data_IF_880169245155
#
_entry.id   IF_880169245155
#
_cell.length_a   1.000
_cell.length_b   1.000
_cell.length_c   1.000
_cell.angle_alpha   90.00
_cell.angle_beta   90.00
_cell.angle_gamma   90.00
#
_symmetry.space_group_name_H-M   'P 1'
#
loop_
_entity.id
_entity.type
_entity.pdbx_description
1 polymer ?
#
# COMPACT_ATOMS: atom_id res chain seq x y z
N UNK A 1 -6.17 58.59 -8.43
CA UNK A 1 -5.80 56.98 -8.09
C UNK A 1 -4.49 56.66 -7.83
N UNK A 2 -4.31 56.62 -7.22
CA UNK A 2 -3.21 56.09 -6.00
C UNK A 2 -2.92 54.42 -6.79
N UNK A 3 -1.66 54.29 -7.49
CA UNK A 3 -1.25 52.71 -7.75
C UNK A 3 -0.22 52.63 -6.42
N UNK A 4 -0.95 51.50 -5.64
CA UNK A 4 -0.37 50.35 -4.76
C UNK A 4 0.16 49.63 -5.29
N UNK A 5 1.56 49.51 -5.99
CA UNK A 5 2.43 48.63 -5.76
C UNK A 5 3.03 47.93 -5.10
N UNK A 6 2.67 46.89 -4.69
CA UNK A 6 2.66 46.35 -3.73
C UNK A 6 4.18 45.61 -3.74
N UNK A 7 5.41 46.09 -2.87
CA UNK A 7 6.39 45.08 -2.88
C UNK A 7 6.18 43.37 -3.00
N UNK A 8 5.95 42.94 -4.21
CA UNK A 8 6.25 41.22 -4.37
C UNK A 8 7.46 41.06 -3.96
N UNK A 9 7.23 40.64 -2.17
CA UNK A 9 9.02 39.86 -1.41
C UNK A 9 9.65 39.14 -2.62
N UNK A 10 10.30 39.36 -3.26
CA UNK A 10 11.23 37.90 -3.91
C UNK A 10 11.88 37.18 -2.96
N UNK A 11 11.02 36.29 -2.55
CA UNK A 11 11.70 35.37 -1.79
C UNK A 11 12.33 34.26 -3.06
N UNK A 12 13.54 34.89 -3.04
CA UNK A 12 14.77 33.94 -3.97
C UNK A 12 14.34 32.02 -3.72
N UNK A 13 13.21 31.88 -4.01
CA UNK A 13 13.27 30.34 -4.29
C UNK A 13 14.62 30.09 -4.94
N UNK A 14 15.91 30.05 -4.56
CA UNK A 14 17.24 29.44 -5.01
C UNK A 14 16.38 27.97 -5.85
N UNK A 15 16.76 27.90 -7.04
CA UNK A 15 16.70 27.29 -7.93
C UNK A 15 18.35 26.15 -7.68
N UNK A 16 17.87 25.36 -7.47
CA UNK A 16 19.27 23.88 -7.57
C UNK A 16 19.89 23.86 -8.46
N UNK A 17 21.41 23.76 -7.99
CA UNK A 17 22.31 23.84 -8.63
C UNK A 17 22.17 22.47 -9.62
N UNK A 18 22.66 22.25 -10.68
CA UNK A 18 22.55 20.70 -11.92
C UNK A 18 23.02 19.98 -10.65
N UNK A 19 24.24 20.42 -10.08
CA UNK A 19 24.84 18.99 -9.20
C UNK A 19 23.95 18.82 -7.96
N UNK A 20 22.86 19.65 -7.44
CA UNK A 20 22.33 19.39 -6.67
C UNK A 20 21.04 18.52 -7.02
N UNK A 21 20.33 18.69 -8.21
CA UNK A 21 19.75 18.12 -9.17
C UNK A 21 20.04 16.41 -9.62
N UNK A 22 21.38 16.52 -9.85
CA UNK A 22 21.89 15.25 -9.85
C UNK A 22 22.20 14.08 -8.88
N UNK A 23 22.87 15.07 -7.60
CA UNK A 23 22.66 13.97 -6.41
C UNK A 23 21.31 13.84 -5.90
N UNK A 24 20.67 14.27 -5.55
CA UNK A 24 18.96 13.95 -5.55
C UNK A 24 18.47 12.96 -6.35
N UNK A 25 18.76 13.40 -7.88
CA UNK A 25 18.18 11.89 -8.75
C UNK A 25 18.92 10.55 -8.63
N UNK A 26 20.17 10.69 -8.11
CA UNK A 26 20.83 9.65 -7.87
C UNK A 26 20.13 8.36 -6.62
N UNK A 27 20.11 9.63 -5.92
CA UNK A 27 19.01 9.55 -4.13
C UNK A 27 18.08 8.68 -4.15
N UNK A 28 16.97 9.21 -4.66
CA UNK A 28 15.95 8.77 -5.13
C UNK A 28 15.98 7.46 -6.16
N UNK A 29 16.93 7.35 -7.28
CA UNK A 29 17.24 6.42 -7.81
C UNK A 29 17.57 5.32 -6.63
N UNK A 30 18.43 5.29 -6.01
CA UNK A 30 18.99 4.27 -4.91
C UNK A 30 18.00 3.57 -4.30
N UNK A 31 17.11 4.74 -3.50
CA UNK A 31 16.06 4.72 -2.67
C UNK A 31 14.95 3.90 -3.61
N UNK A 32 14.82 3.89 -4.91
CA UNK A 32 13.78 3.42 -5.84
C UNK A 32 14.56 1.55 -5.97
N UNK A 33 15.38 1.35 -6.09
CA UNK A 33 16.16 0.42 -6.25
C UNK A 33 15.98 -0.96 -4.91
N UNK A 34 16.35 -0.25 -3.91
CA UNK A 34 16.26 -1.03 -2.25
C UNK A 34 14.83 -1.85 -2.88
N UNK A 35 14.53 -2.99 -2.78
CA UNK A 35 13.28 -3.21 -2.26
C UNK A 35 12.41 -2.84 -1.17
N UNK A 36 11.49 -2.34 -1.56
CA UNK A 36 10.71 -2.38 0.19
C UNK A 36 11.02 -3.51 0.59
N UNK A 37 11.44 -3.77 2.28
CA UNK A 37 11.64 -4.85 3.06
C UNK A 37 10.31 -5.35 3.08
N UNK A 38 9.74 -6.40 2.03
CA UNK A 38 8.64 -7.38 2.37
C UNK A 38 9.14 -8.14 3.45
N UNK A 39 9.02 -7.46 4.75
CA UNK A 39 8.98 -8.47 5.88
C UNK A 39 8.05 -7.87 7.23
N UNK A 40 6.95 -7.65 7.09
CA UNK A 40 6.08 -7.93 8.25
C UNK A 40 7.30 -8.43 8.95
N UNK A 41 8.37 -7.53 9.94
CA UNK A 41 9.12 -8.24 11.36
C UNK A 41 7.84 -8.65 12.13
N UNK A 42 6.92 -9.42 12.19
CA UNK A 42 6.36 -10.22 12.84
C UNK A 42 7.40 -10.97 14.53
N UNK A 43 7.75 -9.71 15.03
CA UNK A 43 8.38 -10.08 16.21
C UNK A 43 9.26 -11.48 16.39
N UNK A 44 10.58 -10.97 16.34
CA UNK A 44 11.70 -12.39 16.23
C UNK A 44 11.68 -12.59 18.29
N UNK A 45 10.63 -13.55 17.89
CA UNK A 45 11.49 -13.99 20.02
C UNK A 45 11.72 -15.52 19.63
N UNK A 46 13.30 -15.79 19.52
CA UNK A 46 14.12 -17.26 19.11
C UNK A 46 13.77 -18.43 19.86
N UNK A 47 13.73 -19.77 18.80
CA UNK A 47 14.36 -20.68 19.13
C UNK A 47 14.54 -21.43 18.19
N UNK A 48 15.25 -22.41 17.98
CA UNK A 48 15.96 -22.91 16.73
C UNK A 48 16.07 -23.35 15.70
N UNK A 49 16.28 -23.43 14.67
CA UNK A 49 16.48 -24.35 13.50
C UNK A 49 15.93 -26.36 13.21
N UNK A 50 15.30 -26.24 12.56
CA UNK A 50 15.69 -27.06 11.75
C UNK A 50 15.42 -27.15 10.02
N UNK A 51 16.05 -27.94 9.47
CA UNK A 51 16.47 -27.58 8.04
C UNK A 51 15.59 -27.83 7.09
N UNK A 52 16.11 -27.02 5.80
CA UNK A 52 15.61 -27.15 4.04
C UNK A 52 14.61 -27.77 3.90
N UNK A 53 13.46 -27.07 3.33
CA UNK A 53 12.90 -27.30 2.17
C UNK A 53 12.43 -26.15 1.25
N UNK A 54 12.89 -26.07 0.04
CA UNK A 54 12.73 -24.92 -0.66
C UNK A 54 11.22 -24.33 -0.71
N UNK A 55 10.38 -23.42 -0.39
CA UNK A 55 9.14 -22.91 -0.98
C UNK A 55 9.08 -23.05 -2.17
N UNK A 56 7.72 -24.31 -3.04
CA UNK A 56 7.62 -24.44 -4.28
C UNK A 56 6.38 -23.17 -4.86
N UNK A 57 5.92 -22.92 -4.10
CA UNK A 57 4.52 -21.41 -4.12
C UNK A 57 4.97 -20.63 -5.00
N UNK A 58 6.60 -20.14 -5.45
CA UNK A 58 6.82 -18.72 -6.19
C UNK A 58 6.41 -19.85 -7.81
N UNK A 59 5.65 -20.34 -8.01
CA UNK A 59 5.56 -21.01 -9.46
C UNK A 59 4.00 -20.75 -9.60
N UNK A 60 2.93 -19.72 -9.76
CA UNK A 60 1.55 -19.75 -10.02
C UNK A 60 1.37 -18.45 -9.76
N UNK A 61 1.86 -17.12 -10.06
CA UNK A 61 1.36 -15.95 -10.12
C UNK A 61 1.06 -16.23 -11.92
N UNK A 62 -0.18 -16.19 -11.88
CA UNK A 62 -1.16 -16.02 -13.50
C UNK A 62 -0.77 -14.11 -13.20
N UNK A 63 0.03 -13.98 -14.22
CA UNK A 63 0.67 -13.00 -14.19
C UNK A 63 -0.17 -11.58 -14.75
N UNK A 64 -0.27 -10.75 -13.12
CA UNK A 64 -0.86 -9.76 -12.58
C UNK A 64 -0.16 -8.65 -13.40
N UNK A 65 -0.65 -8.62 -14.27
CA UNK A 65 0.11 -7.49 -15.47
C UNK A 65 0.47 -6.25 -14.34
N UNK A 66 2.01 -5.55 -14.63
CA UNK A 66 2.32 -4.40 -14.24
C UNK A 66 1.73 -3.38 -14.01
N UNK A 67 1.55 -2.60 -12.69
CA UNK A 67 1.09 -1.29 -12.14
C UNK A 67 2.13 -0.37 -12.14
N UNK A 68 2.24 0.84 -12.80
CA UNK A 68 3.02 1.57 -12.60
C UNK A 68 3.00 3.54 -13.06
N UNK A 69 3.15 4.24 -12.51
CA UNK A 69 3.15 5.51 -12.46
C UNK A 69 4.11 6.06 -14.11
N UNK A 70 3.64 6.79 -15.13
CA UNK A 70 3.92 7.31 -16.18
C UNK A 70 4.59 8.05 -15.38
N UNK A 71 6.25 8.58 -16.21
CA UNK A 71 6.77 9.22 -15.41
C UNK A 71 7.84 10.04 -16.32
N UNK A 72 7.42 10.92 -17.52
CA UNK A 72 8.00 11.50 -18.29
C UNK A 72 8.63 12.92 -18.32
N UNK A 73 10.01 13.34 -18.60
CA UNK A 73 10.68 14.03 -18.63
C UNK A 73 10.07 15.15 -19.47
N UNK A 74 9.53 16.24 -19.11
CA UNK A 74 9.02 17.29 -20.46
C UNK A 74 10.06 17.64 -20.65
N UNK A 75 10.41 17.94 -21.80
CA UNK A 75 11.85 18.89 -22.20
C UNK A 75 11.82 20.35 -22.36
N UNK A 76 10.69 20.34 -23.17
CA UNK A 76 10.24 22.08 -24.16
C UNK A 76 8.92 21.83 -23.89
N UNK A 77 8.42 23.22 -24.60
CA UNK A 77 7.14 23.53 -25.08
C UNK A 77 7.01 22.66 -26.48
N UNK A 78 5.96 22.81 -27.34
CA UNK A 78 5.82 21.67 -28.48
C UNK A 78 6.27 20.36 -28.53
N UNK A 79 5.80 19.69 -27.17
CA UNK A 79 6.38 18.05 -27.23
C UNK A 79 5.25 17.89 -26.52
N UNK A 80 4.00 18.53 -26.46
CA UNK A 80 2.44 17.89 -25.77
C UNK A 80 2.06 17.07 -26.13
N UNK A 81 1.87 16.93 -27.90
CA UNK A 81 1.37 15.91 -28.51
C UNK A 81 2.46 14.61 -28.35
N UNK A 82 3.45 14.58 -28.09
CA UNK A 82 4.03 14.08 -28.20
C UNK A 82 4.21 12.70 -27.08
N UNK A 83 4.02 13.86 -26.12
CA UNK A 83 3.75 13.49 -24.54
C UNK A 83 2.69 12.53 -24.24
N UNK A 84 1.62 13.20 -24.90
CA UNK A 84 0.30 12.72 -24.58
C UNK A 84 0.62 10.99 -25.42
N UNK A 85 0.53 11.03 -26.66
CA UNK A 85 0.66 10.05 -27.69
C UNK A 85 2.10 9.03 -26.66
N UNK A 86 2.62 9.62 -26.62
CA UNK A 86 3.63 7.77 -25.35
C UNK A 86 2.63 7.92 -24.38
N UNK A 87 2.28 8.62 -23.40
CA UNK A 87 1.05 8.38 -21.91
C UNK A 87 -0.18 7.20 -22.98
N UNK A 88 -0.31 7.51 -24.18
CA UNK A 88 -1.53 6.54 -24.31
C UNK A 88 -0.74 4.80 -24.52
N UNK A 89 0.65 5.13 -25.36
CA UNK A 89 1.13 3.80 -25.83
C UNK A 89 1.24 2.89 -24.71
N UNK A 90 1.72 3.71 -23.44
CA UNK A 90 2.20 3.33 -22.34
C UNK A 90 0.88 2.43 -21.57
N UNK A 91 -0.07 3.24 -21.69
CA UNK A 91 -1.63 2.71 -21.03
C UNK A 91 -2.00 1.58 -21.29
N UNK A 92 -1.98 1.46 -23.00
CA UNK A 92 -2.44 0.47 -23.79
C UNK A 92 -1.98 -0.78 -23.67
N UNK A 93 -0.30 -0.23 -23.66
CA UNK A 93 0.58 -1.77 -23.78
C UNK A 93 0.62 -2.38 -22.16
N UNK A 94 0.11 -1.76 -21.06
CA UNK A 94 0.21 -1.99 -19.79
C UNK A 94 -1.47 -3.24 -19.84
N UNK A 95 -2.30 -2.60 -20.64
CA UNK A 95 -3.95 -3.29 -20.31
C UNK A 95 -3.84 -4.32 -21.32
N UNK A 96 -2.67 -4.64 -22.20
CA UNK A 96 -2.75 -5.84 -22.97
C UNK A 96 -1.97 -6.81 -22.42
N UNK A 97 -1.43 -6.45 -20.96
CA UNK A 97 -0.34 -7.44 -20.16
C UNK A 97 -1.62 -7.85 -19.10
N UNK A 98 -2.70 -6.73 -19.01
CA UNK A 98 -3.68 -6.98 -17.36
C UNK A 98 -2.88 -6.15 -16.27
N UNK A 99 -2.36 -5.34 -16.85
CA UNK A 99 -1.46 -4.02 -16.07
C UNK A 99 -2.21 -3.13 -16.06
N UNK A 100 -1.77 -2.06 -15.39
CA UNK A 100 -2.27 -0.81 -15.41
C UNK A 100 -1.35 0.46 -15.17
N UNK A 101 -1.18 1.42 -16.32
CA UNK A 101 -0.63 2.77 -16.29
C UNK A 101 -1.54 3.58 -15.29
N UNK A 102 -1.00 4.02 -14.09
CA UNK A 102 -1.69 5.50 -13.48
C UNK A 102 -1.55 6.43 -13.97
N UNK A 103 -2.29 7.82 -12.99
CA UNK A 103 -2.21 8.82 -13.55
C UNK A 103 -0.57 9.41 -13.36
N UNK A 104 -0.37 10.07 -14.95
CA UNK A 104 1.24 10.92 -14.31
C UNK A 104 1.90 11.28 -13.69
N UNK A 105 3.05 11.64 -13.46
CA UNK A 105 3.85 12.69 -12.73
C UNK A 105 4.73 13.29 -14.22
N UNK A 106 4.35 14.29 -14.36
CA UNK A 106 4.74 15.27 -15.61
C UNK A 106 6.35 15.50 -14.77
N UNK A 107 7.57 15.67 -15.29
CA UNK A 107 8.63 16.14 -15.28
C UNK A 107 9.04 17.06 -15.58
N UNK A 108 8.80 18.66 -15.15
CA UNK A 108 9.13 20.05 -15.94
C UNK A 108 10.26 20.17 -15.26
N UNK A 109 10.95 20.87 -16.71
CA UNK A 109 12.40 21.32 -16.07
C UNK A 109 11.98 22.79 -15.77
N UNK A 110 13.03 23.87 -15.26
CA UNK A 110 12.54 24.96 -14.47
C UNK A 110 13.03 25.82 -15.89
N UNK A 111 13.48 25.54 -17.05
CA UNK A 111 13.72 26.16 -18.27
C UNK A 111 12.77 25.95 -19.14
N UNK A 112 12.58 26.94 -20.52
CA UNK A 112 12.61 26.00 -21.60
C UNK A 112 11.59 26.09 -22.12
N UNK A 113 10.01 26.66 -21.61
CA UNK A 113 9.19 26.43 -21.76
C UNK A 113 8.44 24.98 -21.44
N UNK A 114 9.22 24.35 -20.33
CA UNK A 114 8.69 22.60 -20.11
C UNK A 114 7.34 23.02 -18.58
N UNK A 115 7.58 24.00 -18.06
CA UNK A 115 6.26 23.63 -17.30
C UNK A 115 5.04 24.00 -17.83
N UNK A 116 5.08 25.50 -18.78
CA UNK A 116 3.57 25.61 -19.25
C UNK A 116 3.11 24.40 -20.77
N UNK A 117 4.48 23.52 -20.98
CA UNK A 117 4.09 22.07 -21.95
C UNK A 117 3.23 21.49 -20.83
N UNK A 118 4.14 21.42 -19.63
CA UNK A 118 3.06 20.42 -18.63
C UNK A 118 2.03 20.65 -18.22
N UNK A 119 1.44 21.79 -18.29
CA UNK A 119 0.23 22.66 -17.60
C UNK A 119 -0.66 22.31 -18.82
N UNK A 120 -0.34 22.77 -19.91
CA UNK A 120 -1.48 22.58 -21.20
C UNK A 120 -1.46 20.52 -21.20
N UNK A 121 -0.23 20.22 -20.95
CA UNK A 121 -0.45 18.56 -20.67
C UNK A 121 -1.79 17.93 -19.97
N UNK A 122 -1.84 18.48 -18.77
CA UNK A 122 -2.38 18.30 -17.94
C UNK A 122 -3.48 18.88 -18.35
N UNK A 123 -3.69 19.96 -18.51
CA UNK A 123 -5.29 20.53 -19.05
C UNK A 123 -6.01 19.58 -19.96
N UNK A 124 -4.89 19.27 -20.86
CA UNK A 124 -5.99 18.16 -22.26
C UNK A 124 -5.89 16.51 -21.39
N UNK A 125 -5.44 16.71 -20.43
CA UNK A 125 -5.73 14.58 -19.81
C UNK A 125 -6.93 14.98 -18.66
N UNK A 126 -7.08 16.32 -18.38
CA UNK A 126 -8.23 16.64 -17.62
C UNK A 126 -9.41 16.74 -18.20
N UNK A 127 -9.52 17.28 -19.37
CA UNK A 127 -10.42 16.79 -20.66
C UNK A 127 -10.96 15.77 -20.83
N UNK A 128 -10.11 15.28 -21.10
CA UNK A 128 -10.05 13.64 -21.16
C UNK A 128 -10.56 12.75 -19.78
N UNK A 129 -10.77 13.26 -18.58
CA UNK A 129 -11.55 12.78 -17.34
C UNK A 129 -10.21 11.87 -16.98
N UNK A 130 -8.76 12.42 -17.59
CA UNK A 130 -7.62 11.79 -16.83
C UNK A 130 -7.24 12.67 -15.62
N UNK A 131 -6.41 11.82 -14.66
CA UNK A 131 -5.68 12.95 -13.39
C UNK A 131 -4.18 12.86 -13.72
N UNK A 132 -3.20 13.75 -13.33
CA UNK A 132 -1.56 14.08 -13.55
C UNK A 132 -1.42 14.74 -12.07
N UNK A 133 0.00 14.91 -12.60
CA UNK A 133 0.54 15.76 -11.22
C UNK A 133 2.11 16.33 -12.32
N UNK A 134 2.07 17.57 -11.81
CA UNK A 134 3.69 18.06 -12.41
C UNK A 134 4.76 18.08 -10.68
N UNK A 135 5.78 18.12 -11.15
CA UNK A 135 6.56 18.26 -10.19
C UNK A 135 7.98 18.89 -11.36
N UNK A 136 8.37 20.28 -10.38
CA UNK A 136 9.45 20.95 -10.73
C UNK A 136 10.54 20.54 -10.67
N UNK A 137 11.47 20.35 -11.46
CA UNK A 137 12.82 19.73 -10.96
C UNK A 137 13.67 20.68 -10.88
N UNK A 138 14.37 20.47 -9.16
CA UNK A 138 15.16 21.73 -8.93
C UNK A 138 14.27 22.61 -7.90
N UNK A 139 12.96 22.35 -7.82
CA UNK A 139 11.79 23.31 -6.87
C UNK A 139 12.04 22.09 -5.90
N UNK A 140 11.96 22.60 -4.28
CA UNK A 140 11.32 21.89 -3.33
C UNK A 140 10.46 21.37 -3.16
N UNK A 141 10.72 19.88 -2.48
CA UNK A 141 9.88 18.45 -2.75
C UNK A 141 9.95 17.97 -3.84
N UNK A 142 10.32 18.67 -5.15
CA UNK A 142 10.15 17.79 -6.85
C UNK A 142 10.85 15.90 -6.28
N UNK A 143 11.71 16.08 -5.51
CA UNK A 143 11.98 14.34 -5.13
C UNK A 143 11.35 13.59 -4.50
N UNK A 144 10.77 14.16 -3.77
CA UNK A 144 9.55 13.87 -2.25
C UNK A 144 8.30 13.31 -3.51
N UNK A 145 7.99 14.01 -4.68
CA UNK A 145 7.14 13.80 -5.47
C UNK A 145 7.51 12.29 -6.50
N UNK A 146 8.40 12.48 -7.05
CA UNK A 146 8.98 10.77 -7.53
C UNK A 146 9.08 10.08 -6.59
N UNK A 147 9.54 9.95 -5.01
CA UNK A 147 9.11 8.99 -4.80
C UNK A 147 7.83 8.52 -4.41
N UNK A 148 6.98 9.01 -4.31
CA UNK A 148 5.54 9.32 -4.01
C UNK A 148 4.91 8.55 -4.67
N UNK A 149 5.54 8.95 -5.94
CA UNK A 149 4.51 8.09 -7.53
C UNK A 149 4.95 6.69 -7.31
N UNK A 150 6.70 6.11 -7.66
CA UNK A 150 7.27 5.26 -6.94
C UNK A 150 6.10 4.15 -5.89
N UNK A 151 6.22 5.19 -5.07
CA UNK A 151 5.23 4.22 -3.62
C UNK A 151 3.84 3.86 -3.74
N UNK A 152 2.89 5.17 -4.63
CA UNK A 152 1.84 4.24 -5.45
C UNK A 152 1.39 3.41 -6.03
N UNK A 153 2.26 3.49 -6.82
CA UNK A 153 3.00 2.04 -8.08
C UNK A 153 3.10 0.77 -7.72
N UNK A 154 3.95 0.93 -5.81
CA UNK A 154 4.16 -0.32 -5.52
C UNK A 154 2.99 -1.07 -4.58
N UNK A 155 2.22 0.55 -4.16
CA UNK A 155 1.08 0.03 -2.98
C UNK A 155 -0.05 -0.43 -4.28
N UNK A 156 -0.67 -0.01 -5.13
CA UNK A 156 -1.23 0.05 -6.21
C UNK A 156 -1.27 -1.57 -6.76
N UNK A 157 -0.05 -1.91 -7.09
CA UNK A 157 0.49 -3.05 -7.14
C UNK A 157 0.03 -4.21 -6.22
N UNK A 158 0.71 -4.15 -4.90
CA UNK A 158 0.30 -4.74 -4.04
C UNK A 158 -1.32 -4.65 -3.48
N UNK A 159 -2.14 -3.87 -3.93
CA UNK A 159 -3.69 -3.99 -3.34
C UNK A 159 -4.00 -4.72 -4.61
N UNK A 160 -3.97 -4.90 -5.39
CA UNK A 160 -3.71 -5.56 -6.42
C UNK A 160 -3.77 -6.92 -6.23
N UNK A 161 -3.10 -7.48 -5.91
CA UNK A 161 -2.73 -8.98 -5.63
C UNK A 161 -3.22 -9.19 -4.20
N UNK A 162 -3.53 -8.51 -3.57
CA UNK A 162 -3.48 -8.59 -1.94
C UNK A 162 -4.84 -9.11 -1.68
N UNK A 163 -5.05 -10.02 -1.06
CA UNK A 163 -6.17 -11.57 -0.25
C UNK A 163 -6.45 -10.47 0.93
N UNK A 164 -7.68 -10.36 1.02
CA UNK A 164 -8.46 -9.82 2.68
C UNK A 164 -9.62 -10.72 3.30
N UNK A 165 -9.34 -10.98 4.47
CA UNK A 165 -10.31 -12.27 4.91
C UNK A 165 -11.20 -11.35 5.53
N UNK A 166 -12.46 -12.00 5.54
CA UNK A 166 -13.98 -10.68 6.03
C UNK A 166 -14.31 -11.97 7.02
N UNK A 167 -13.85 -12.39 8.53
CA UNK A 167 -14.31 -13.28 9.21
C UNK A 167 -15.95 -12.25 10.46
N UNK A 168 -16.89 -13.55 9.64
CA UNK A 168 -18.09 -13.45 10.11
C UNK A 168 -18.55 -11.91 9.59
N UNK A 169 -18.74 -11.04 8.64
CA UNK A 169 -18.85 -10.39 7.75
C UNK A 169 -19.35 -9.14 8.89
N UNK A 170 -19.99 -7.93 8.23
CA UNK A 170 -20.37 -6.89 8.98
C UNK A 170 -21.27 -6.39 9.75
N UNK A 171 -21.16 -6.35 11.31
CA UNK A 171 -22.46 -6.18 12.18
C UNK A 171 -23.44 -5.54 11.73
N UNK A 172 -24.52 -6.07 12.55
CA UNK A 172 -25.93 -5.75 11.79
C UNK A 172 -26.41 -3.82 12.27
N UNK A 173 -25.99 -3.53 13.40
CA UNK A 173 -25.80 -1.73 13.45
C UNK A 173 -24.94 -1.19 12.77
N UNK A 174 -23.80 -1.45 11.56
CA UNK A 174 -23.26 -0.57 11.25
C UNK A 174 -23.87 0.18 10.00
N UNK A 175 -24.46 1.18 10.20
CA UNK A 175 -24.96 2.35 9.06
C UNK A 175 -24.17 2.57 8.55
N UNK A 176 -22.60 2.45 8.45
CA UNK A 176 -22.01 3.00 7.23
C UNK A 176 -21.70 1.42 6.12
N UNK A 177 -21.60 2.25 4.86
CA UNK A 177 -21.45 1.25 4.28
C UNK A 177 -20.44 0.14 3.81
N UNK A 178 -20.71 -1.03 3.87
CA UNK A 178 -20.01 -2.64 3.82
C UNK A 178 -20.06 -2.69 2.47
N UNK A 179 -19.36 -2.12 1.31
CA UNK A 179 -19.25 -2.62 0.28
C UNK A 179 -19.17 -3.81 -0.38
N UNK A 180 -20.07 -4.42 -1.45
CA UNK A 180 -20.02 -6.06 -1.45
C UNK A 180 -18.00 -6.48 -1.93
N UNK A 181 -17.84 -7.42 -1.72
CA UNK A 181 -16.38 -8.32 -2.42
C UNK A 181 -16.25 -7.68 -3.20
N UNK A 182 -16.81 -7.70 -4.86
CA UNK A 182 -16.76 -7.38 -5.64
C UNK A 182 -16.74 -6.00 -6.28
N UNK A 183 -17.10 -4.71 -5.99
CA UNK A 183 -17.29 -3.48 -5.41
C UNK A 183 -16.10 -3.37 -4.98
N UNK A 184 -15.33 -3.91 -4.11
CA UNK A 184 -13.85 -3.58 -3.38
C UNK A 184 -12.87 -3.98 -4.48
N UNK A 185 -12.97 -5.03 -5.08
CA UNK A 185 -11.94 -5.94 -6.13
C UNK A 185 -11.81 -4.69 -7.65
N UNK A 186 -13.08 -4.41 -7.78
CA UNK A 186 -13.37 -3.71 -9.02
C UNK A 186 -12.96 -2.06 -8.87
N UNK A 187 -12.87 -1.74 -7.38
CA UNK A 187 -12.25 -0.35 -7.12
C UNK A 187 -10.66 -0.19 -6.36
N UNK A 188 -10.47 -1.21 -6.15
CA UNK A 188 -9.28 -0.84 -5.16
C UNK A 188 -8.14 -2.02 -5.70
N UNK A 189 -8.95 -3.49 -6.14
CA UNK A 189 -8.03 -4.95 -6.91
C UNK A 189 -7.95 -5.97 -5.71
N UNK A 190 -7.86 -5.86 -4.47
CA UNK A 190 -8.03 -6.83 -3.60
C UNK A 190 -9.00 -7.37 -3.42
N UNK A 191 -9.16 -8.85 -3.58
CA UNK A 191 -9.09 -10.25 -3.01
C UNK A 191 -10.15 -10.46 -2.10
N UNK A 192 -11.49 -9.91 -1.99
CA UNK A 192 -12.30 -10.27 -0.29
C UNK A 192 -12.52 -11.60 -0.20
N UNK A 193 -12.13 -12.44 0.94
CA UNK A 193 -12.16 -13.49 1.38
C UNK A 193 -13.38 -13.94 2.19
N UNK A 194 -14.44 -14.49 2.14
CA UNK A 194 -15.31 -14.38 3.22
C UNK A 194 -15.18 -15.56 3.64
N UNK A 195 -14.89 -15.70 5.30
CA UNK A 195 -14.53 -16.73 6.44
C UNK A 195 -16.23 -16.85 7.12
N UNK A 196 -16.79 -17.77 7.24
CA UNK A 196 -17.87 -17.38 8.69
C UNK A 196 -17.08 -17.68 9.77
N UNK A 197 -17.84 -16.90 10.51
CA UNK A 197 -17.10 -16.84 11.96
C UNK A 197 -17.32 -18.02 12.93
N UNK A 198 -17.93 -19.15 12.76
CA UNK A 198 -18.04 -20.69 13.13
C UNK A 198 -16.81 -21.30 12.63
N UNK A 199 -16.13 -20.90 11.42
CA UNK A 199 -14.86 -21.75 11.43
C UNK A 199 -13.64 -21.30 11.86
N UNK A 200 -13.72 -19.56 12.85
CA UNK A 200 -13.05 -19.41 13.02
C UNK A 200 -13.03 -19.73 14.92
N UNK A 201 -14.31 -19.80 15.76
CA UNK A 201 -14.41 -20.48 16.50
C UNK A 201 -14.18 -21.94 16.74
N UNK A 202 -14.59 -22.59 15.45
CA UNK A 202 -13.87 -23.86 15.58
C UNK A 202 -12.59 -23.91 15.53
N UNK A 203 -11.68 -23.33 14.68
CA UNK A 203 -10.26 -23.02 14.75
C UNK A 203 -9.74 -22.70 16.14
N UNK A 204 -10.47 -21.80 16.87
CA UNK A 204 -10.08 -21.49 18.32
C UNK A 204 -9.90 -22.62 19.43
N UNK A 205 -11.21 -23.73 18.70
CA UNK A 205 -11.48 -24.82 20.00
C UNK A 205 -10.36 -25.52 19.75
N UNK A 206 -10.27 -26.11 18.23
CA UNK A 206 -9.04 -26.81 18.38
C UNK A 206 -8.03 -26.63 18.96
N UNK A 207 -7.23 -25.11 18.76
CA UNK A 207 -5.97 -24.42 19.32
C UNK A 207 -6.07 -24.57 20.50
N UNK A 208 -7.09 -24.82 21.35
CA UNK A 208 -7.45 -24.98 23.09
C UNK A 208 -7.48 -26.28 23.68
N UNK A 209 -8.02 -27.08 22.38
CA UNK A 209 -7.41 -28.57 22.32
C UNK A 209 -6.27 -29.42 22.56
N UNK A 210 -5.43 -28.63 21.71
CA UNK A 210 -3.93 -29.27 21.01
C UNK A 210 -3.08 -29.05 22.41
N UNK A 211 -2.93 -27.97 22.72
CA UNK A 211 -2.10 -27.97 23.86
C UNK A 211 -3.07 -26.67 24.93
N UNK A 212 -3.57 -26.79 25.92
CA UNK A 212 -4.24 -26.01 27.04
C UNK A 212 -3.10 -25.83 28.06
N UNK A 213 -1.88 -26.62 28.15
CA UNK A 213 -1.23 -26.28 29.18
C UNK A 213 -0.44 -25.15 28.53
N UNK A 214 0.27 -25.35 27.44
CA UNK A 214 1.00 -24.64 26.77
C UNK A 214 0.31 -23.30 26.39
N UNK A 215 -0.95 -22.78 26.25
CA UNK A 215 -1.59 -21.40 26.25
C UNK A 215 -1.49 -20.42 27.60
N UNK A 216 -1.46 -21.41 28.29
CA UNK A 216 -1.68 -21.19 29.66
C UNK A 216 -0.36 -20.26 30.47
N UNK A 217 0.38 -21.27 30.30
CA UNK A 217 1.95 -20.96 30.61
C UNK A 217 2.46 -19.64 30.06
N UNK A 218 1.88 -19.82 28.47
CA UNK A 218 2.21 -18.36 27.59
C UNK A 218 1.18 -17.04 28.39
N UNK A 219 -0.21 -17.42 28.41
CA UNK A 219 -0.87 -16.51 29.46
C UNK A 219 -0.11 -16.10 30.39
N UNK A 220 0.58 -16.39 31.38
CA UNK A 220 0.57 -16.35 32.28
C UNK A 220 2.56 -15.91 32.49
N UNK A 221 3.23 -16.01 31.16
CA UNK A 221 4.13 -15.22 30.81
C UNK A 221 4.07 -13.71 30.64
N UNK A 222 2.95 -13.95 29.17
CA UNK A 222 2.71 -11.92 29.19
C UNK A 222 2.31 -11.24 30.02
N UNK A 223 1.61 -12.08 31.27
CA UNK A 223 0.42 -11.56 32.65
C UNK A 223 1.99 -10.89 33.08
N UNK A 224 2.78 -11.75 33.25
CA UNK A 224 4.15 -11.31 34.10
C UNK A 224 4.93 -10.40 33.50
N UNK A 225 5.15 -10.47 32.10
CA UNK A 225 6.32 -9.51 31.50
C UNK A 225 5.32 -8.18 31.31
N UNK A 226 3.93 -7.99 31.38
CA UNK A 226 3.01 -6.60 31.37
C UNK A 226 3.37 -5.84 32.28
N UNK A 227 3.23 -4.58 32.25
CA UNK A 227 3.69 -2.91 33.41
C UNK A 227 2.72 -3.16 34.12
N UNK A 228 1.16 -3.46 33.84
CA UNK A 228 0.32 -3.55 34.60
C UNK A 228 -0.90 -4.86 34.17
N UNK A 229 -1.30 -5.34 34.81
CA UNK A 229 -2.85 -6.26 34.79
C UNK A 229 -3.92 -5.81 35.59
N UNK A 230 -4.78 -5.02 35.03
CA UNK A 230 -5.85 -4.69 35.68
C UNK A 230 -7.08 -5.50 35.72
N UNK A 231 -7.23 -5.61 34.78
CA UNK A 231 -8.97 -6.70 34.44
C UNK A 231 -9.05 -7.93 33.75
N UNK A 232 -7.87 -8.35 33.24
CA UNK A 232 -8.06 -9.85 32.38
C UNK A 232 -7.33 -10.51 33.46
N UNK A 233 -8.36 -11.69 33.69
CA UNK A 233 -7.72 -13.00 34.01
C UNK A 233 -7.03 -14.01 33.04
N UNK A 234 -6.42 -15.24 33.78
CA UNK A 234 -5.57 -15.84 33.39
C UNK A 234 -5.76 -16.21 31.92
N UNK A 235 -7.47 -16.50 32.00
CA UNK A 235 -8.56 -17.62 31.40
C UNK A 235 -8.85 -16.66 30.05
N UNK A 236 -9.09 -15.41 30.25
CA UNK A 236 -8.82 -14.36 28.99
C UNK A 236 -7.63 -14.44 28.49
N UNK A 237 -6.77 -14.04 28.63
CA UNK A 237 -5.38 -14.07 27.98
C UNK A 237 -5.11 -15.80 27.13
N UNK A 238 -5.65 -16.40 28.37
CA UNK A 238 -5.05 -17.76 27.53
C UNK A 238 -6.53 -17.78 25.67
N UNK A 239 -7.79 -17.23 25.84
CA UNK A 239 -8.39 -17.58 25.25
C UNK A 239 -8.31 -16.55 23.73
N UNK A 240 -7.63 -14.96 24.40
CA UNK A 240 -6.91 -14.25 23.10
C UNK A 240 -5.49 -14.77 22.69
N UNK A 241 -4.64 -15.64 23.85
CA UNK A 241 -3.99 -16.63 22.62
C UNK A 241 -4.50 -17.49 21.75
N UNK A 242 -5.81 -18.22 21.99
CA UNK A 242 -6.12 -19.01 21.40
C UNK A 242 -6.75 -18.24 20.34
N UNK A 243 -7.79 -17.47 19.96
CA UNK A 243 -7.48 -16.43 18.77
C UNK A 243 -6.83 -16.07 18.09
N UNK A 244 -5.76 -15.67 19.03
CA UNK A 244 -4.49 -15.11 17.93
C UNK A 244 -4.15 -16.32 16.94
N UNK A 245 -3.71 -17.24 17.57
CA UNK A 245 -2.94 -18.26 17.14
C UNK A 245 -4.21 -19.29 15.78
N UNK A 246 -5.30 -19.36 16.27
CA UNK A 246 -6.21 -19.51 15.02
C UNK A 246 -6.34 -18.87 14.01
N UNK A 247 -6.48 -17.44 14.32
CA UNK A 247 -6.51 -16.66 13.36
C UNK A 247 -5.26 -16.01 12.12
N UNK A 248 -3.84 -16.28 12.66
CA UNK A 248 -2.72 -16.93 12.19
C UNK A 248 -2.86 -18.06 11.54
N UNK A 249 -3.57 -19.44 11.83
CA UNK A 249 -3.93 -20.42 11.06
C UNK A 249 -4.32 -20.19 9.88
N UNK A 250 -5.69 -19.37 9.75
CA UNK A 250 -6.45 -19.04 9.05
C UNK A 250 -6.03 -17.84 7.51
N UNK A 251 -5.06 -17.24 8.23
CA UNK A 251 -4.16 -16.30 7.44
C UNK A 251 -3.12 -16.80 6.50
N UNK A 252 -2.78 -18.14 7.14
CA UNK A 252 -1.66 -18.80 6.36
C UNK A 252 -2.34 -19.75 5.12
N UNK A 253 -3.50 -20.55 5.57
CA UNK A 253 -4.48 -21.51 5.01
C UNK A 253 -5.02 -20.53 4.12
N UNK A 254 -5.58 -19.61 3.92
CA UNK A 254 -5.99 -18.59 3.27
C UNK A 254 -5.55 -17.54 2.03
N UNK A 255 -4.31 -17.96 2.51
CA UNK A 255 -3.07 -16.58 2.15
C UNK A 255 -3.12 -15.57 1.97
N UNK A 256 -3.59 -14.80 3.54
CA UNK A 256 -4.19 -13.32 3.27
C UNK A 256 -3.26 -12.37 3.88
N UNK A 257 -3.44 -11.06 3.29
CA UNK A 257 -3.05 -10.29 3.35
C UNK A 257 -2.99 -9.08 4.90
N UNK A 258 -4.38 -9.34 4.72
CA UNK A 258 -5.51 -8.46 6.19
C UNK A 258 -6.57 -9.48 6.47
N UNK A 259 -6.74 -8.86 7.67
CA UNK A 259 -7.81 -9.17 8.03
C UNK A 259 -9.05 -8.84 8.48
N UNK A 260 -10.35 -8.89 8.70
CA UNK A 260 -11.41 -7.86 9.80
C UNK A 260 -12.16 -9.24 10.45
N UNK A 261 -11.94 -8.89 11.23
CA UNK A 261 -12.94 -10.28 12.46
C UNK A 261 -14.30 -9.16 13.02
N UNK A 262 -15.46 -9.61 12.94
CA UNK A 262 -16.65 -9.40 13.61
C UNK A 262 -16.40 -9.97 14.88
N UNK A 263 -15.98 -8.93 15.99
CA UNK A 263 -15.06 -9.31 17.20
C UNK A 263 -16.41 -9.49 18.40
N UNK A 264 -17.33 -9.07 18.31
CA UNK A 264 -18.49 -9.06 19.16
C UNK A 264 -18.85 -10.10 19.42
N UNK A 265 -19.40 -11.18 18.12
CA UNK A 265 -19.33 -12.26 18.16
C UNK A 265 -18.89 -13.54 19.00
N UNK A 266 -17.60 -12.82 19.24
CA UNK A 266 -16.48 -13.99 19.90
C UNK A 266 -16.21 -13.72 21.27
N UNK A 267 -16.89 -12.55 21.77
CA UNK A 267 -17.17 -12.53 23.10
C UNK A 267 -18.38 -13.16 23.60
N UNK A 268 -18.17 -14.17 24.28
CA UNK A 268 -19.66 -14.93 24.54
C UNK A 268 -20.70 -14.16 25.57
N UNK A 269 -21.87 -14.57 25.64
CA UNK A 269 -23.11 -13.87 26.69
C UNK A 269 -22.31 -13.72 27.71
#
# INVERSE_FOLDING_TARGET
>A
MAFFASPIARREETEASAAEVEAELRKVGESLRTPAGGGARVGADATPQAAGEADPGAAQAVGRGRVFVPVPVVLTGGTEAQVLAWLDRQATAAAREGGRALAPLLLALPHSNSLPACLEILARLRTDGRGGRVAVVGRAGWSREVSAAAATARVAGFMRSARIGLFGGPSEWLAASSPDPETVRRVWGPEVVTVPLADVVEACRAVLAEDPAGLRRQAAELMRRAEEVVEPDSGTVTGALALHQALRGLVRRHRLDAVTVRCFDLLGP
#
